data_IF_453091193954
#
_entry.id   IF_453091193954
#
_cell.length_a   1.000
_cell.length_b   1.000
_cell.length_c   1.000
_cell.angle_alpha   90.00
_cell.angle_beta   90.00
_cell.angle_gamma   90.00
#
_symmetry.space_group_name_H-M   'P 1'
#
loop_
_entity.id
_entity.type
_entity.pdbx_description
1 polymer ?
#
# COMPACT_ATOMS: atom_id res chain seq x y z
N UNK A 1 -20.72 -27.31 -11.77
CA UNK A 1 -19.37 -26.76 -11.97
C UNK A 1 -18.67 -26.28 -12.20
N UNK A 2 -19.36 -25.45 -13.54
CA UNK A 2 -18.65 -24.34 -14.06
C UNK A 2 -18.48 -23.33 -13.32
N UNK A 3 -19.99 -22.91 -12.38
CA UNK A 3 -20.40 -21.35 -11.82
C UNK A 3 -19.12 -21.72 -10.44
N UNK A 4 -19.04 -22.90 -10.21
CA UNK A 4 -18.07 -22.78 -8.79
C UNK A 4 -16.60 -22.51 -8.86
N UNK A 5 -16.14 -23.22 -10.17
CA UNK A 5 -15.09 -23.17 -10.82
C UNK A 5 -14.78 -21.63 -11.28
N UNK A 6 -15.60 -20.70 -11.95
CA UNK A 6 -16.01 -19.38 -12.37
C UNK A 6 -15.64 -18.58 -10.82
N UNK A 7 -16.55 -18.50 -9.57
CA UNK A 7 -16.47 -18.02 -8.46
C UNK A 7 -14.66 -18.14 -7.88
N UNK A 8 -14.49 -19.16 -8.00
CA UNK A 8 -13.04 -19.87 -7.70
C UNK A 8 -11.89 -18.89 -8.32
N UNK A 9 -11.99 -18.66 -9.73
CA UNK A 9 -11.31 -17.70 -10.41
C UNK A 9 -11.07 -16.34 -9.96
N UNK A 10 -12.39 -15.84 -9.70
CA UNK A 10 -13.04 -14.85 -9.22
C UNK A 10 -12.35 -14.45 -7.88
N UNK A 11 -12.40 -14.67 -6.91
CA UNK A 11 -11.97 -15.15 -5.61
C UNK A 11 -10.38 -14.98 -5.53
N UNK A 12 -9.52 -16.04 -6.34
CA UNK A 12 -8.16 -15.72 -6.74
C UNK A 12 -7.77 -14.14 -7.45
N UNK A 13 -8.36 -14.10 -8.08
CA UNK A 13 -7.61 -12.53 -9.01
C UNK A 13 -7.96 -11.43 -8.25
N UNK A 14 -8.90 -11.87 -7.07
CA UNK A 14 -9.31 -10.44 -6.25
C UNK A 14 -8.68 -10.52 -4.81
N UNK A 15 -7.99 -12.05 -4.36
CA UNK A 15 -6.94 -11.83 -3.35
C UNK A 15 -5.63 -11.51 -4.45
N UNK A 16 -5.17 -11.49 -5.10
CA UNK A 16 -4.02 -10.79 -5.89
C UNK A 16 -4.23 -8.92 -6.18
N UNK A 17 -5.43 -8.43 -6.00
CA UNK A 17 -5.83 -7.63 -6.20
C UNK A 17 -6.13 -6.67 -7.13
N UNK A 18 -6.32 -7.82 -8.50
CA UNK A 18 -7.53 -7.37 -9.33
C UNK A 18 -8.69 -7.03 -9.52
N UNK A 19 -8.57 -5.54 -9.98
CA UNK A 19 -10.18 -5.09 -9.91
C UNK A 19 -11.43 -5.55 -10.28
N UNK A 20 -12.57 -5.28 -10.46
CA UNK A 20 -13.71 -6.18 -11.14
C UNK A 20 -13.34 -6.25 -11.99
N UNK A 21 -13.26 -4.78 -13.44
CA UNK A 21 -13.16 -4.92 -14.49
C UNK A 21 -11.93 -5.69 -15.25
N UNK A 22 -11.22 -5.47 -14.70
CA UNK A 22 -9.40 -6.11 -14.74
C UNK A 22 -10.01 -7.86 -14.72
N UNK A 23 -10.28 -8.30 -13.58
CA UNK A 23 -11.08 -9.57 -13.28
C UNK A 23 -12.27 -9.92 -14.55
N UNK A 24 -12.61 -8.72 -15.02
CA UNK A 24 -13.65 -9.30 -16.30
C UNK A 24 -13.45 -9.16 -17.66
N UNK A 25 -12.10 -8.85 -17.74
CA UNK A 25 -10.98 -9.17 -18.87
C UNK A 25 -9.95 -10.09 -18.85
N UNK A 26 -10.02 -10.57 -17.56
CA UNK A 26 -9.44 -12.25 -17.09
C UNK A 26 -10.35 -13.10 -17.83
N UNK A 27 -11.47 -13.01 -17.81
CA UNK A 27 -12.74 -14.22 -17.59
C UNK A 27 -12.60 -14.09 -19.22
N UNK A 28 -12.20 -13.14 -19.77
CA UNK A 28 -12.80 -13.21 -21.40
C UNK A 28 -11.56 -14.28 -22.21
N UNK A 29 -10.58 -13.95 -21.53
CA UNK A 29 -9.26 -14.84 -21.92
C UNK A 29 -9.44 -16.88 -21.40
N UNK A 30 -9.96 -16.97 -20.46
CA UNK A 30 -10.33 -18.43 -19.92
C UNK A 30 -10.42 -19.48 -20.80
N UNK A 31 -10.44 -19.61 -22.21
CA UNK A 31 -9.76 -20.24 -23.39
C UNK A 31 -8.53 -21.07 -23.35
N UNK A 32 -8.05 -20.56 -22.56
CA UNK A 32 -6.01 -20.55 -22.14
C UNK A 32 -5.31 -20.39 -23.06
N UNK A 33 -5.68 -19.87 -24.17
CA UNK A 33 -4.95 -19.40 -25.53
C UNK A 33 -4.68 -17.54 -25.90
N UNK A 34 -4.59 -17.15 -24.97
CA UNK A 34 -4.39 -15.54 -24.71
C UNK A 34 -3.51 -15.41 -23.69
N UNK A 35 -2.50 -16.43 -23.74
CA UNK A 35 -1.13 -15.95 -22.71
C UNK A 35 -0.57 -14.75 -22.33
N UNK A 36 -0.24 -13.55 -23.66
CA UNK A 36 0.53 -12.96 -23.88
C UNK A 36 -0.87 -11.21 -23.54
N UNK A 37 -1.92 -11.77 -23.47
CA UNK A 37 -2.87 -10.75 -22.62
C UNK A 37 -2.71 -10.84 -21.34
N UNK A 38 -2.85 -12.19 -20.87
CA UNK A 38 -3.32 -12.83 -19.71
C UNK A 38 -2.01 -12.12 -18.63
N UNK A 39 -0.56 -12.33 -19.13
CA UNK A 39 0.94 -11.89 -18.52
C UNK A 39 0.85 -10.02 -18.70
N UNK A 40 0.18 -9.41 -19.69
CA UNK A 40 0.33 -7.70 -19.72
C UNK A 40 -0.72 -7.69 -18.40
N UNK A 41 -1.50 -7.70 -18.44
CA UNK A 41 -2.56 -7.56 -17.13
C UNK A 41 -1.67 -7.69 -16.12
N UNK A 42 -1.38 -8.75 -15.78
CA UNK A 42 -0.52 -9.00 -14.64
C UNK A 42 0.87 -8.51 -14.02
N UNK A 43 1.53 -7.93 -15.28
CA UNK A 43 2.54 -7.18 -15.40
C UNK A 43 2.07 -5.96 -14.82
N UNK A 44 1.15 -5.52 -15.52
CA UNK A 44 0.21 -4.19 -14.79
C UNK A 44 0.11 -4.25 -13.50
N UNK A 45 -0.70 -5.46 -13.18
CA UNK A 45 -0.85 -5.01 -11.75
C UNK A 45 0.25 -5.17 -10.37
N UNK A 46 0.95 -6.08 -11.05
CA UNK A 46 2.79 -6.28 -10.61
C UNK A 46 3.45 -4.62 -9.88
N UNK A 47 2.99 -4.47 -11.02
CA UNK A 47 3.56 -3.06 -11.11
C UNK A 47 2.62 -1.96 -9.89
N UNK A 48 1.39 -1.67 -10.49
CA UNK A 48 0.79 -1.26 -8.79
C UNK A 48 1.11 -1.56 -7.61
N UNK A 49 1.27 -3.26 -7.81
CA UNK A 49 1.52 -3.90 -6.19
C UNK A 49 3.10 -2.78 -5.88
N UNK A 50 4.24 -2.58 -6.88
CA UNK A 50 5.24 -2.43 -6.16
C UNK A 50 5.53 -1.04 -5.98
N UNK A 51 4.20 -0.36 -6.97
CA UNK A 51 4.66 1.39 -6.20
C UNK A 51 3.67 1.46 -4.96
N UNK A 52 2.44 1.03 -4.82
CA UNK A 52 2.08 1.11 -3.35
C UNK A 52 2.74 -0.08 -2.27
N UNK A 53 3.49 -0.53 -2.66
CA UNK A 53 4.52 -0.83 -1.66
C UNK A 53 5.87 -0.20 -1.31
N UNK A 54 6.45 0.18 -2.11
CA UNK A 54 7.03 2.02 -1.73
C UNK A 54 6.57 2.33 -1.22
N UNK A 55 5.24 3.39 -1.56
CA UNK A 55 4.09 4.32 -0.95
C UNK A 55 4.42 3.58 0.64
N UNK A 56 3.47 2.79 1.29
CA UNK A 56 3.48 1.98 2.48
C UNK A 56 4.84 2.20 3.14
N UNK A 57 5.94 1.41 2.64
CA UNK A 57 7.12 1.16 2.96
C UNK A 57 7.42 2.78 3.70
N UNK A 58 7.39 4.30 2.70
CA UNK A 58 8.04 5.34 2.91
C UNK A 58 6.70 5.95 4.04
N UNK A 59 5.28 5.62 3.83
CA UNK A 59 4.56 6.30 5.27
C UNK A 59 4.91 5.20 6.32
N UNK A 60 5.26 4.07 6.81
CA UNK A 60 5.81 3.05 7.56
C UNK A 60 7.08 3.57 8.37
N UNK A 61 7.92 4.73 7.34
CA UNK A 61 9.28 4.68 8.42
C UNK A 61 9.30 6.68 9.12
N UNK A 62 8.43 6.91 8.01
CA UNK A 62 7.88 8.19 9.15
C UNK A 62 7.20 8.41 10.43
N UNK A 63 6.14 7.02 10.19
CA UNK A 63 5.11 6.63 11.54
C UNK A 63 6.39 6.10 12.25
N UNK A 64 7.13 5.35 11.67
CA UNK A 64 8.13 4.31 13.01
C UNK A 64 8.92 5.83 13.44
N UNK A 65 9.40 6.74 12.59
CA UNK A 65 10.41 7.77 13.25
C UNK A 65 9.69 8.69 14.50
N UNK A 66 8.13 8.73 14.18
CA UNK A 66 7.37 9.73 14.72
C UNK A 66 6.88 9.42 16.28
N UNK A 67 6.77 7.85 16.50
CA UNK A 67 6.33 6.70 17.34
C UNK A 67 7.81 6.78 18.04
N UNK A 68 8.79 6.71 17.63
CA UNK A 68 10.23 6.94 18.17
C UNK A 68 10.46 8.09 19.02
N UNK A 69 10.34 9.01 18.14
CA UNK A 69 10.50 10.60 18.65
C UNK A 69 9.36 10.90 19.92
N UNK A 70 8.10 10.26 19.97
CA UNK A 70 6.80 10.50 20.88
C UNK A 70 7.33 10.06 22.03
N UNK A 71 8.00 8.52 21.94
CA UNK A 71 8.55 7.33 23.51
C UNK A 71 9.47 8.41 24.14
N UNK A 72 10.31 8.78 23.05
CA UNK A 72 11.66 9.21 23.39
C UNK A 72 11.70 11.01 24.38
N UNK A 73 10.68 11.48 24.68
CA UNK A 73 9.87 12.64 24.63
C UNK A 73 10.32 12.44 26.54
N UNK A 74 10.55 13.55 27.51
CA UNK A 74 10.47 13.40 28.64
C UNK A 74 9.98 14.64 28.86
N UNK A 75 9.75 15.28 30.54
CA UNK A 75 8.81 15.85 30.79
C UNK A 75 7.59 16.54 30.13
N UNK A 76 7.16 18.00 29.79
CA UNK A 76 5.64 18.17 29.95
C UNK A 76 6.32 18.99 27.91
N UNK A 77 6.49 18.29 27.49
CA UNK A 77 7.01 19.18 25.66
C UNK A 77 5.24 18.48 24.80
N UNK A 78 5.76 19.50 23.61
CA UNK A 78 4.77 19.24 22.68
C UNK A 78 4.38 17.84 22.27
N UNK A 79 3.75 17.09 21.24
CA UNK A 79 3.52 15.82 20.66
C UNK A 79 4.11 16.09 19.71
N UNK A 80 5.47 15.39 18.85
CA UNK A 80 5.76 15.44 17.94
C UNK A 80 5.17 14.98 16.78
N UNK A 81 4.69 14.05 17.04
CA UNK A 81 3.94 13.52 15.84
C UNK A 81 2.22 15.13 15.32
N UNK A 82 2.10 15.57 16.60
CA UNK A 82 1.44 16.70 15.94
C UNK A 82 1.91 17.69 15.51
N UNK A 83 2.91 18.17 16.31
CA UNK A 83 3.72 19.11 15.43
C UNK A 83 4.12 18.72 14.09
N UNK A 84 4.54 17.24 13.69
CA UNK A 84 4.93 17.28 12.33
C UNK A 84 3.63 17.00 11.26
N UNK A 85 2.60 16.84 11.91
CA UNK A 85 1.42 16.33 11.22
C UNK A 85 0.72 18.16 10.91
N UNK A 86 0.91 19.00 11.69
CA UNK A 86 0.39 20.77 11.72
C UNK A 86 1.31 21.23 10.65
N UNK A 87 2.79 20.61 10.15
CA UNK A 87 3.87 21.37 9.35
C UNK A 87 5.40 22.26 10.30
N UNK A 88 4.36 22.44 11.62
CA UNK A 88 5.67 23.29 12.85
C UNK A 88 6.43 22.36 12.35
N UNK A 89 7.62 22.28 11.76
CA UNK A 89 9.35 22.61 11.55
C UNK A 89 9.55 23.24 13.38
N UNK A 90 10.40 22.18 13.36
CA UNK A 90 10.59 21.74 15.51
C UNK A 90 11.69 23.15 15.55
N UNK A 91 10.84 23.94 16.36
CA UNK A 91 11.89 25.32 16.77
C UNK A 91 13.93 24.38 16.91
N UNK A 92 14.18 25.11 16.16
CA UNK A 92 15.75 25.03 16.47
C UNK A 92 15.85 25.92 17.20
N UNK A 93 16.31 25.22 18.52
CA UNK A 93 16.53 25.93 20.07
C UNK A 93 16.29 25.91 21.21
N UNK A 94 15.98 25.41 21.87
CA UNK A 94 16.31 25.45 23.31
C UNK A 94 17.86 25.39 23.81
N UNK A 95 18.88 25.77 23.77
CA UNK A 95 19.40 26.40 24.81
C UNK A 95 19.23 25.74 26.33
N UNK A 96 19.96 24.95 27.30
CA UNK A 96 19.93 24.78 28.54
C UNK A 96 21.16 24.49 29.39
N UNK A 97 21.62 25.12 29.60
CA UNK A 97 22.88 25.73 31.27
C UNK A 97 23.14 24.20 31.39
#
# INVERSE_FOLDING_TARGET
EADVTRVRFVKSAQRLGFSLDEIAELLRLDDGTHCEEASSLAEHKLQDVREKMTDLARMETVLSELVFACHARQGNVSCPLIASLQGEKEPRGADAV
#
